data_IF_996052928749
#
_entry.id   IF_996052928749
#
_cell.length_a   1.000
_cell.length_b   1.000
_cell.length_c   1.000
_cell.angle_alpha   90.00
_cell.angle_beta   90.00
_cell.angle_gamma   90.00
#
_symmetry.space_group_name_H-M   'P 1'
#
loop_
_entity.id
_entity.type
_entity.pdbx_description
1 polymer ?
#
# COMPACT_ATOMS: atom_id res chain seq x y z
N UNK A 1 -10.31 5.00 -45.51
CA UNK A 1 -10.72 5.23 -44.44
C UNK A 1 -10.24 5.51 -42.96
N UNK A 2 -8.54 5.14 -42.90
CA UNK A 2 -7.91 5.88 -41.79
C UNK A 2 -7.88 7.08 -41.60
N UNK A 3 -7.46 7.83 -42.99
CA UNK A 3 -8.10 9.63 -42.99
C UNK A 3 -9.16 10.39 -42.39
N UNK A 4 -10.24 9.42 -42.23
CA UNK A 4 -11.26 10.02 -42.35
C UNK A 4 -12.13 9.82 -41.35
N UNK A 5 -11.35 8.68 -39.82
CA UNK A 5 -10.94 8.54 -38.48
C UNK A 5 -10.39 9.48 -37.68
N UNK A 6 -8.82 9.67 -38.39
CA UNK A 6 -7.93 10.37 -37.39
C UNK A 6 -8.88 12.18 -38.24
N UNK A 7 -9.27 12.85 -39.09
CA UNK A 7 -10.27 13.83 -39.28
C UNK A 7 -11.18 13.56 -38.25
N UNK A 8 -11.91 13.05 -37.69
CA UNK A 8 -13.29 12.78 -36.82
C UNK A 8 -12.70 13.18 -35.37
N UNK A 9 -11.12 12.23 -35.65
CA UNK A 9 -11.02 12.11 -33.84
C UNK A 9 -10.29 14.12 -33.50
N UNK A 10 -9.71 14.26 -34.47
CA UNK A 10 -9.24 15.60 -34.72
C UNK A 10 -10.48 16.75 -34.42
N UNK A 11 -11.47 16.88 -35.00
CA UNK A 11 -12.53 17.59 -35.70
C UNK A 11 -13.44 17.38 -34.22
N UNK A 12 -13.66 16.39 -33.72
CA UNK A 12 -13.95 16.13 -32.22
C UNK A 12 -13.35 16.83 -31.02
N UNK A 13 -11.97 16.73 -30.91
CA UNK A 13 -10.89 17.06 -30.15
C UNK A 13 -11.26 18.32 -29.99
N UNK A 14 -10.70 19.34 -31.49
CA UNK A 14 -10.71 20.88 -31.67
C UNK A 14 -12.22 21.50 -31.23
N UNK A 15 -13.19 20.97 -32.24
CA UNK A 15 -14.88 21.45 -32.21
C UNK A 15 -15.91 20.96 -30.67
N UNK A 16 -15.56 20.26 -30.15
CA UNK A 16 -16.43 19.63 -29.37
C UNK A 16 -16.38 19.36 -28.12
N UNK A 17 -15.33 19.25 -27.39
CA UNK A 17 -14.42 19.68 -26.07
C UNK A 17 -15.44 20.35 -25.76
N UNK A 18 -15.54 22.21 -25.50
CA UNK A 18 -15.66 23.16 -25.06
C UNK A 18 -17.61 22.68 -24.85
N UNK A 19 -18.20 21.96 -26.20
CA UNK A 19 -19.61 22.07 -26.16
C UNK A 19 -20.27 20.77 -25.34
N UNK A 20 -19.70 19.54 -25.73
CA UNK A 20 -19.88 18.67 -24.73
C UNK A 20 -20.00 18.56 -23.25
N UNK A 21 -18.94 19.18 -22.46
CA UNK A 21 -18.70 19.66 -21.31
C UNK A 21 -20.16 20.16 -20.62
N UNK A 22 -20.86 21.00 -21.91
CA UNK A 22 -22.54 21.87 -21.38
C UNK A 22 -23.55 21.72 -21.87
N UNK A 23 -24.12 20.31 -22.28
CA UNK A 23 -25.19 19.72 -22.33
C UNK A 23 -25.29 18.36 -22.75
N UNK A 24 -25.77 17.97 -20.98
CA UNK A 24 -25.79 16.24 -21.48
C UNK A 24 -27.20 15.71 -21.69
N UNK A 25 -28.11 16.65 -22.83
CA UNK A 25 -29.36 15.99 -23.38
C UNK A 25 -28.63 15.43 -25.17
N UNK A 26 -27.40 15.98 -25.52
CA UNK A 26 -27.32 15.37 -26.35
C UNK A 26 -27.12 13.67 -26.54
N UNK A 27 -27.73 13.29 -27.53
CA UNK A 27 -27.00 11.48 -27.51
C UNK A 27 -25.44 11.52 -27.58
N UNK A 28 -25.13 10.70 -26.88
CA UNK A 28 -23.64 10.61 -26.24
C UNK A 28 -22.88 10.89 -27.28
N UNK A 29 -22.05 11.96 -26.89
CA UNK A 29 -21.05 11.95 -27.79
C UNK A 29 -19.81 10.99 -28.21
N UNK A 30 -20.02 10.50 -26.93
CA UNK A 30 -18.93 8.80 -27.30
C UNK A 30 -19.81 8.19 -28.11
N UNK A 31 -20.87 7.85 -28.11
CA UNK A 31 -21.84 6.62 -28.88
C UNK A 31 -21.16 6.45 -30.58
N UNK A 32 -20.92 8.00 -31.08
CA UNK A 32 -20.31 8.00 -32.47
C UNK A 32 -19.02 8.19 -32.92
N UNK A 33 -18.19 8.10 -31.44
CA UNK A 33 -16.78 8.05 -31.73
C UNK A 33 -15.94 7.00 -31.67
N UNK A 34 -16.49 5.72 -30.77
CA UNK A 34 -16.03 4.60 -30.54
C UNK A 34 -17.19 3.19 -31.23
N UNK A 35 -17.71 3.29 -32.26
CA UNK A 35 -18.67 2.05 -33.17
C UNK A 35 -17.35 1.45 -33.60
N UNK A 36 -16.90 0.66 -33.04
CA UNK A 36 -15.77 -0.21 -33.14
C UNK A 36 -15.70 -1.02 -34.73
N UNK A 37 -16.87 -1.02 -35.36
CA UNK A 37 -17.20 -1.22 -36.92
C UNK A 37 -16.14 -0.58 -37.76
N UNK A 38 -15.76 0.73 -37.45
CA UNK A 38 -14.84 1.46 -38.72
C UNK A 38 -14.03 1.81 -38.07
N UNK A 39 -13.93 2.21 -37.16
CA UNK A 39 -12.38 2.66 -36.74
C UNK A 39 -11.07 2.04 -35.93
N UNK A 40 -11.43 0.78 -36.23
CA UNK A 40 -9.98 -0.48 -36.14
C UNK A 40 -9.84 -0.94 -34.70
N UNK A 41 -9.18 -1.75 -34.46
CA UNK A 41 -8.66 -2.31 -32.87
C UNK A 41 -8.89 -0.81 -32.04
N UNK A 42 -9.44 -1.12 -30.85
CA UNK A 42 -9.02 -0.52 -29.74
C UNK A 42 -7.35 0.13 -29.47
N UNK A 43 -6.79 -0.95 -29.33
CA UNK A 43 -4.96 -0.48 -29.43
C UNK A 43 -4.62 0.41 -30.67
N UNK A 44 -4.79 0.14 -32.00
CA UNK A 44 -4.59 0.85 -32.83
C UNK A 44 -5.14 2.16 -32.30
N UNK A 45 -6.03 2.29 -32.15
CA UNK A 45 -6.54 3.85 -32.07
C UNK A 45 -6.24 4.70 -30.96
N UNK A 46 -6.42 3.99 -29.98
CA UNK A 46 -5.34 4.89 -28.72
C UNK A 46 -3.78 4.83 -28.74
N UNK A 47 -3.15 4.17 -29.38
CA UNK A 47 -1.97 4.08 -30.17
C UNK A 47 -1.59 5.30 -31.49
N UNK A 48 -2.33 5.12 -32.07
CA UNK A 48 -2.51 6.28 -32.90
C UNK A 48 -2.74 7.73 -32.22
N UNK A 49 -3.53 8.16 -31.25
CA UNK A 49 -3.24 9.10 -30.44
C UNK A 49 -2.10 9.54 -29.51
N UNK A 50 -1.63 7.87 -28.95
CA UNK A 50 -0.41 8.63 -28.14
C UNK A 50 0.89 8.66 -29.02
N UNK A 51 1.20 7.97 -29.81
CA UNK A 51 2.20 8.26 -30.65
C UNK A 51 2.31 10.07 -31.19
N UNK A 52 1.45 10.32 -31.58
CA UNK A 52 1.32 11.57 -31.90
C UNK A 52 0.97 12.69 -31.12
N UNK A 53 0.63 12.59 -30.00
CA UNK A 53 0.23 13.43 -28.62
C UNK A 53 1.23 13.17 -27.52
N UNK A 54 1.63 11.88 -27.82
CA UNK A 54 2.53 11.50 -26.11
C UNK A 54 3.87 10.82 -26.99
N UNK A 55 4.84 11.45 -27.84
CA UNK A 55 5.80 10.69 -28.01
C UNK A 55 6.75 10.68 -27.26
N UNK A 56 7.07 10.94 -26.17
CA UNK A 56 7.84 10.80 -25.11
C UNK A 56 7.43 9.56 -24.39
N UNK A 57 6.31 8.78 -24.46
CA UNK A 57 5.93 7.58 -23.90
C UNK A 57 5.89 6.77 -25.30
N UNK A 58 6.00 6.71 -25.97
CA UNK A 58 6.00 5.80 -27.52
C UNK A 58 6.68 6.13 -28.44
N UNK A 59 7.75 5.57 -28.60
CA UNK A 59 8.87 5.66 -29.51
C UNK A 59 8.19 5.16 -31.00
N UNK A 60 7.29 4.36 -31.06
CA UNK A 60 7.16 4.11 -32.17
C UNK A 60 5.36 3.42 -32.03
N UNK A 61 4.39 3.19 -33.34
CA UNK A 61 3.47 2.53 -33.18
C UNK A 61 3.37 1.05 -32.55
N UNK A 62 4.57 0.29 -33.35
CA UNK A 62 4.49 -1.21 -32.96
C UNK A 62 4.65 -1.51 -31.69
N UNK A 63 5.45 -0.57 -31.13
CA UNK A 63 5.98 -0.60 -29.74
C UNK A 63 4.33 -0.37 -28.87
N UNK A 64 3.43 0.72 -28.89
CA UNK A 64 2.10 0.74 -28.32
C UNK A 64 1.36 -0.22 -28.28
N UNK A 65 1.67 -0.26 -29.87
CA UNK A 65 0.28 -2.12 -29.95
C UNK A 65 0.57 -3.37 -29.10
N UNK A 66 2.12 -3.59 -28.96
CA UNK A 66 2.94 -4.61 -28.55
C UNK A 66 2.39 -4.50 -26.79
N UNK A 67 2.32 -3.41 -26.73
CA UNK A 67 2.14 -3.51 -24.91
C UNK A 67 0.76 -3.47 -24.87
N UNK A 68 -0.22 -2.38 -25.67
CA UNK A 68 -1.68 -2.82 -25.58
C UNK A 68 -2.36 -3.97 -25.73
N UNK A 69 -1.51 -5.13 -26.64
CA UNK A 69 -1.91 -6.36 -26.49
C UNK A 69 -1.59 -7.35 -25.52
N UNK A 70 -0.78 -6.47 -24.39
CA UNK A 70 -0.15 -7.17 -23.33
C UNK A 70 -0.63 -6.97 -22.28
N UNK A 71 -0.94 -5.82 -21.69
CA UNK A 71 -1.86 -5.48 -20.79
C UNK A 71 -3.27 -6.08 -20.60
N UNK A 72 -3.70 -6.71 -19.75
CA UNK A 72 -5.23 -6.92 -19.40
C UNK A 72 -5.59 -5.54 -19.01
N UNK A 73 -5.65 -4.40 -19.97
CA UNK A 73 -6.55 -3.58 -20.18
C UNK A 73 -7.99 -3.81 -20.96
N UNK A 74 -9.26 -3.34 -19.92
CA UNK A 74 -10.37 -3.62 -20.39
C UNK A 74 -10.50 -2.69 -22.09
N UNK A 75 -11.03 -3.35 -22.79
CA UNK A 75 -11.34 -2.37 -23.96
C UNK A 75 -12.41 -1.37 -23.40
N UNK A 76 -12.70 0.23 -24.78
CA UNK A 76 -13.41 0.95 -24.57
C UNK A 76 -14.61 0.24 -23.88
N UNK A 77 -14.85 0.54 -22.73
CA UNK A 77 -16.30 0.18 -22.26
C UNK A 77 -16.99 1.59 -22.21
N UNK A 78 -18.43 0.80 -23.16
CA UNK A 78 -19.49 2.31 -23.45
C UNK A 78 -19.93 2.85 -22.23
N UNK A 79 -19.68 4.20 -22.18
CA UNK A 79 -19.72 4.90 -21.33
C UNK A 79 -18.70 5.93 -20.30
N UNK A 80 -17.08 4.87 -20.37
CA UNK A 80 -16.38 5.10 -19.96
C UNK A 80 -15.21 6.37 -20.41
N UNK A 81 -15.98 7.07 -21.22
CA UNK A 81 -15.15 8.31 -21.87
C UNK A 81 -15.39 9.29 -20.57
N UNK A 82 -14.54 9.62 -19.92
CA UNK A 82 -14.06 10.37 -18.77
C UNK A 82 -13.94 9.97 -17.42
N UNK A 83 -13.64 8.55 -17.93
CA UNK A 83 -12.96 7.72 -16.63
C UNK A 83 -12.06 8.24 -15.88
N UNK A 84 -12.28 8.78 -14.82
CA UNK A 84 -10.74 9.33 -14.57
C UNK A 84 -9.99 8.22 -13.51
N UNK A 85 -10.67 6.60 -13.50
CA UNK A 85 -9.60 5.55 -12.41
C UNK A 85 -10.37 4.50 -13.37
N UNK A 86 -9.99 3.24 -13.20
CA UNK A 86 -10.08 2.23 -13.78
C UNK A 86 -9.23 1.90 -15.05
N UNK A 87 -8.69 -0.09 -14.98
CA UNK A 87 -7.80 -0.34 -15.80
C UNK A 87 -8.35 -0.59 -17.16
N UNK A 88 -8.45 0.71 -18.01
CA UNK A 88 -9.68 0.83 -19.08
C UNK A 88 -8.52 1.98 -19.98
N UNK A 89 -8.80 1.57 -21.32
CA UNK A 89 -7.87 2.37 -22.32
C UNK A 89 -8.81 3.85 -22.65
N UNK A 90 -10.41 3.58 -22.48
CA UNK A 90 -10.58 5.27 -21.90
C UNK A 90 -10.23 6.14 -21.01
N UNK A 91 -9.90 5.81 -20.03
CA UNK A 91 -9.32 6.52 -18.66
C UNK A 91 -7.63 6.76 -19.00
N UNK A 92 -7.07 6.08 -19.90
CA UNK A 92 -5.97 6.41 -20.18
C UNK A 92 -5.73 7.12 -21.23
N UNK A 93 -7.01 7.17 -22.21
CA UNK A 93 -7.25 8.14 -23.06
C UNK A 93 -7.10 9.51 -22.83
N UNK A 94 -8.35 9.73 -21.41
CA UNK A 94 -8.92 11.09 -20.73
C UNK A 94 -7.46 11.52 -20.55
N UNK A 95 -6.66 10.81 -19.80
CA UNK A 95 -5.15 11.62 -19.16
C UNK A 95 -4.22 12.12 -20.33
N UNK A 96 -4.24 11.16 -21.47
CA UNK A 96 -3.35 11.66 -22.30
C UNK A 96 -4.81 13.28 -23.28
N UNK A 97 -5.08 13.10 -23.23
CA UNK A 97 -5.82 14.07 -24.20
C UNK A 97 -5.90 15.55 -22.84
N UNK A 98 -5.75 15.05 -21.60
CA UNK A 98 -5.25 16.10 -21.22
C UNK A 98 -4.13 16.61 -20.77
N UNK A 99 -3.14 15.69 -21.81
CA UNK A 99 -1.69 16.43 -21.80
C UNK A 99 -0.35 15.24 -20.70
N UNK A 100 -1.03 15.08 -19.94
CA UNK A 100 -0.66 13.75 -18.67
C UNK A 100 -0.21 12.73 -19.74
N UNK A 101 0.57 12.71 -20.40
CA UNK A 101 0.90 11.43 -21.76
C UNK A 101 1.81 10.24 -20.23
N UNK A 102 2.17 10.46 -19.63
CA UNK A 102 3.08 9.68 -18.48
C UNK A 102 1.84 8.88 -17.90
N UNK A 103 0.65 9.25 -16.98
CA UNK A 103 -0.30 8.58 -16.58
C UNK A 103 -1.18 8.14 -17.75
N UNK A 104 -1.40 8.95 -19.12
CA UNK A 104 -1.54 8.25 -19.93
C UNK A 104 -1.15 6.60 -20.44
N UNK A 105 0.05 6.45 -20.25
CA UNK A 105 1.08 5.35 -20.21
C UNK A 105 0.43 3.75 -19.94
N UNK A 106 0.46 3.14 -21.49
CA UNK A 106 0.02 1.85 -20.57
C UNK A 106 0.99 0.79 -19.92
N UNK A 107 2.28 1.52 -19.85
CA UNK A 107 3.28 1.00 -19.09
C UNK A 107 2.96 1.50 -17.40
N UNK A 108 2.86 2.94 -17.37
CA UNK A 108 2.84 3.70 -15.98
C UNK A 108 1.77 4.45 -15.93
N UNK A 109 0.31 4.12 -16.38
CA UNK A 109 -1.15 5.23 -15.88
C UNK A 109 -0.84 4.97 -14.31
N UNK A 110 -0.95 5.57 -13.64
CA UNK A 110 -1.08 5.20 -12.10
C UNK A 110 -2.56 5.17 -11.59
N UNK A 111 -3.26 6.86 -12.43
CA UNK A 111 -4.24 6.75 -12.71
C UNK A 111 -5.50 5.91 -13.40
N UNK A 112 -4.82 5.15 -14.16
CA UNK A 112 -5.77 4.42 -14.79
C UNK A 112 -5.69 3.26 -14.86
N UNK A 113 -4.81 2.38 -14.10
CA UNK A 113 -4.58 1.42 -13.39
C UNK A 113 -5.33 1.28 -12.13
N UNK A 114 -6.77 0.74 -12.15
CA UNK A 114 -6.90 0.29 -11.03
C UNK A 114 -6.20 -0.94 -10.66
N UNK A 115 -5.46 -0.57 -9.89
CA UNK A 115 -4.45 -1.83 -9.40
C UNK A 115 -5.20 -2.89 -8.39
N UNK A 116 -5.72 -3.94 -9.30
CA UNK A 116 -6.18 -4.78 -9.08
C UNK A 116 -5.35 -5.70 -8.07
N UNK A 117 -6.34 -6.14 -6.78
CA UNK A 117 -5.64 -6.50 -5.54
C UNK A 117 -4.91 -8.39 -6.60
N UNK A 118 -5.56 -8.85 -7.49
CA UNK A 118 -4.85 -9.74 -8.15
C UNK A 118 -3.96 -9.61 -9.21
N UNK A 119 -3.59 -8.30 -9.60
CA UNK A 119 -2.25 -7.59 -10.45
C UNK A 119 -1.29 -7.62 -9.86
N UNK A 120 -1.55 -6.55 -8.54
CA UNK A 120 -0.45 -6.53 -7.51
C UNK A 120 -0.07 -7.63 -7.20
N UNK A 121 -0.72 -8.62 -6.70
CA UNK A 121 -0.51 -9.56 -5.59
C UNK A 121 -0.02 -10.83 -6.80
N UNK A 122 -0.11 -10.28 -7.66
CA UNK A 122 1.14 -11.54 -8.68
C UNK A 122 2.77 -11.15 -9.13
N UNK A 123 2.19 -9.69 -9.04
CA UNK A 123 3.70 -9.32 -9.40
C UNK A 123 4.23 -9.17 -8.06
N UNK A 124 3.86 -9.13 -6.85
CA UNK A 124 4.51 -9.62 -5.11
C UNK A 124 5.01 -11.43 -5.85
N UNK A 125 3.80 -11.94 -5.71
CA UNK A 125 3.92 -13.68 -6.03
C UNK A 125 5.65 -13.63 -6.50
N UNK A 126 5.30 -13.30 -8.17
CA UNK A 126 6.75 -13.23 -8.95
C UNK A 126 7.90 -12.70 -8.93
N UNK A 127 8.11 -11.70 -8.09
CA UNK A 127 9.47 -10.75 -8.05
C UNK A 127 9.26 -10.63 -6.90
N UNK A 128 8.37 -10.59 -5.63
CA UNK A 128 9.09 -10.19 -4.18
C UNK A 128 9.03 -11.63 -2.89
N UNK A 129 9.31 -13.04 -3.53
CA UNK A 129 8.92 -14.05 -2.85
C UNK A 129 9.47 -13.82 -1.17
N UNK A 130 8.56 -14.16 -0.04
CA UNK A 130 8.25 -14.09 1.13
C UNK A 130 7.66 -12.64 1.27
N UNK A 131 7.41 -11.83 0.86
CA UNK A 131 6.83 -10.62 0.80
C UNK A 131 5.44 -10.68 1.66
N UNK A 132 4.29 -11.75 1.43
CA UNK A 132 3.63 -12.46 2.17
C UNK A 132 3.38 -14.21 2.24
N UNK A 133 2.68 -14.72 2.79
CA UNK A 133 2.98 -15.71 3.36
C UNK A 133 2.16 -16.92 1.58
N UNK A 134 0.97 -16.04 1.18
CA UNK A 134 0.89 -16.55 0.29
C UNK A 134 -0.37 -15.18 -0.31
N UNK A 135 -0.43 -15.53 -2.20
CA UNK A 135 -1.20 -14.67 -2.55
C UNK A 135 -2.53 -14.36 -2.13
N UNK A 136 -3.60 -15.17 -1.26
CA UNK A 136 -4.29 -14.96 -0.68
C UNK A 136 -4.22 -13.91 0.39
N UNK A 137 -3.09 -14.08 1.19
CA UNK A 137 -2.95 -12.86 2.60
C UNK A 137 -2.28 -11.82 1.70
N UNK A 138 -1.91 -11.66 0.83
CA UNK A 138 -1.69 -10.51 -0.56
C UNK A 138 -2.78 -10.19 -0.19
N UNK A 139 -3.84 -10.34 -1.36
CA UNK A 139 -5.09 -10.05 -1.81
C UNK A 139 -5.31 -9.17 -0.22
N UNK A 140 -5.73 -10.06 0.97
CA UNK A 140 -6.75 -9.33 1.59
C UNK A 140 -5.46 -8.15 2.53
N UNK A 141 -4.46 -8.13 2.13
CA UNK A 141 -3.73 -6.88 2.67
C UNK A 141 -4.52 -5.79 1.61
N UNK A 142 -4.49 -6.24 0.35
CA UNK A 142 -4.11 -5.48 -0.72
C UNK A 142 -6.02 -4.38 -0.38
N UNK A 143 -6.80 -5.33 -0.38
CA UNK A 143 -8.13 -5.22 -0.14
C UNK A 143 -8.63 -4.04 1.52
N UNK A 144 -7.28 -3.70 1.86
CA UNK A 144 -7.78 -2.80 3.49
C UNK A 144 -6.46 -1.56 3.16
N UNK A 145 -5.49 -1.98 1.85
CA UNK A 145 -5.35 -0.56 1.73
C UNK A 145 -5.80 0.72 1.07
N UNK A 146 -5.55 1.75 1.70
CA UNK A 146 -6.06 3.26 0.87
C UNK A 146 -5.35 3.03 -0.15
N UNK A 147 -6.61 3.42 -1.33
CA UNK A 147 -6.72 3.82 -2.68
C UNK A 147 -6.46 5.55 -2.93
N UNK A 148 -5.45 5.30 -4.02
CA UNK A 148 -5.03 7.00 -3.92
C UNK A 148 -3.98 7.25 -5.46
N UNK A 149 -3.12 8.24 -5.63
CA UNK A 149 -2.53 8.32 -7.02
C UNK A 149 -1.02 7.09 -6.88
N UNK A 150 -0.29 6.27 -7.64
CA UNK A 150 0.42 5.87 -7.42
C UNK A 150 2.02 6.76 -7.20
N UNK A 151 1.85 8.21 -7.45
CA UNK A 151 3.29 8.91 -7.39
C UNK A 151 3.38 9.70 -6.17
N UNK A 152 2.07 9.33 -5.41
CA UNK A 152 1.47 10.32 -3.84
C UNK A 152 2.54 10.31 -2.83
N UNK A 153 3.32 8.97 -2.76
CA UNK A 153 4.33 8.77 -1.74
C UNK A 153 3.28 8.53 -0.18
N UNK A 154 2.22 8.37 -0.92
CA UNK A 154 1.37 7.52 0.57
C UNK A 154 1.26 6.46 0.74
N UNK A 155 0.44 5.85 1.91
CA UNK A 155 0.06 4.67 2.03
C UNK A 155 -1.52 3.95 1.05
N UNK A 156 -0.86 3.68 -0.37
CA UNK A 156 -1.85 3.65 -0.84
C UNK A 156 -1.48 1.92 -1.46
N UNK A 157 -2.59 1.40 -2.33
CA UNK A 157 -2.02 0.06 -3.20
C UNK A 157 -1.84 0.43 -4.34
N UNK A 158 -1.89 2.08 -4.88
CA UNK A 158 -1.33 1.93 -6.45
C UNK A 158 0.17 2.36 -6.08
N UNK A 159 0.84 3.41 -5.03
CA UNK A 159 2.08 3.07 -4.91
C UNK A 159 2.75 1.83 -5.03
N UNK A 160 1.92 0.99 -4.44
CA UNK A 160 3.12 -0.68 -3.94
C UNK A 160 3.21 -0.99 -4.99
N UNK A 161 1.82 -1.20 -5.59
CA UNK A 161 1.84 -1.30 -7.09
C UNK A 161 2.78 -0.85 -8.17
N UNK A 162 3.15 0.23 -8.39
CA UNK A 162 4.33 0.35 -8.84
C UNK A 162 5.94 0.41 -8.59
N UNK A 163 5.98 0.24 -7.36
CA UNK A 163 7.49 -0.55 -6.60
C UNK A 163 7.32 -2.39 -7.09
N UNK A 164 6.40 -2.90 -6.97
CA UNK A 164 5.96 -4.18 -7.40
C UNK A 164 6.13 -4.18 -9.01
N UNK A 165 5.51 -3.60 -9.57
CA UNK A 165 6.15 -3.48 -11.27
C UNK A 165 7.29 -3.28 -11.42
N UNK A 166 8.35 -2.32 -10.24
CA UNK A 166 9.80 -2.07 -10.72
C UNK A 166 10.85 -3.22 -10.10
N UNK A 167 9.87 -4.19 -9.18
CA UNK A 167 10.66 -5.26 -8.43
C UNK A 167 11.31 -6.06 -9.55
N UNK A 168 10.72 -6.28 -10.82
CA UNK A 168 11.01 -6.66 -12.08
C UNK A 168 12.24 -6.18 -12.42
N UNK A 169 13.26 -6.64 -11.82
CA UNK A 169 14.80 -5.82 -12.60
C UNK A 169 15.51 -5.63 -11.30
N UNK A 170 14.60 -5.14 -10.46
CA UNK A 170 15.49 -4.16 -9.28
C UNK A 170 14.83 -4.97 -8.22
N UNK A 171 15.22 -6.03 -7.19
CA UNK A 171 14.30 -6.64 -6.29
C UNK A 171 14.43 -5.57 -4.51
N UNK A 172 15.31 -4.57 -5.17
CA UNK A 172 14.84 -3.11 -3.70
C UNK A 172 13.49 -2.73 -4.06
N UNK A 173 13.34 -2.86 -5.24
CA UNK A 173 11.93 -2.40 -4.73
C UNK A 173 10.30 -3.16 -4.25
N UNK A 174 11.11 -4.35 -3.71
CA UNK A 174 10.06 -4.98 -2.97
C UNK A 174 9.77 -4.57 -1.81
N UNK A 175 10.96 -3.57 -0.78
CA UNK A 175 10.30 -2.69 0.20
C UNK A 175 9.00 -2.18 0.14
N UNK A 176 9.27 -1.15 -0.49
CA UNK A 176 8.44 -0.58 -0.61
C UNK A 176 7.22 -0.69 -1.57
N UNK A 177 6.83 -1.94 -2.05
CA UNK A 177 6.15 -2.70 -2.76
C UNK A 177 5.33 -3.69 -1.72
N UNK A 178 5.81 -3.98 -0.77
CA UNK A 178 5.27 -4.74 0.09
C UNK A 178 4.20 -3.81 1.35
N UNK A 179 3.76 -4.69 2.21
CA UNK A 179 2.91 -3.52 3.56
C UNK A 179 3.26 -2.96 4.11
N UNK A 180 4.40 -3.10 3.86
CA UNK A 180 5.18 -1.89 5.00
C UNK A 180 5.55 -0.44 4.11
N UNK A 181 6.01 -0.67 2.88
CA UNK A 181 6.04 0.61 2.51
C UNK A 181 7.08 0.77 2.55
N UNK A 182 8.13 0.47 2.75
CA UNK A 182 9.66 0.87 3.13
C UNK A 182 9.99 2.11 3.10
N UNK A 183 9.10 2.82 4.20
CA UNK A 183 9.10 4.10 4.13
C UNK A 183 9.22 5.09 2.54
N UNK A 184 8.48 4.72 1.74
CA UNK A 184 8.46 5.35 0.18
C UNK A 184 6.76 5.34 0.21
N UNK A 185 5.73 4.51 0.50
CA UNK A 185 4.98 4.29 0.09
C UNK A 185 4.17 4.39 1.56
N UNK A 186 3.64 6.03 2.34
CA UNK A 186 3.87 5.97 3.51
C UNK A 186 4.87 5.94 4.18
N UNK A 187 4.43 6.29 5.39
CA UNK A 187 5.07 5.96 6.89
C UNK A 187 4.79 5.00 7.51
N UNK A 188 6.07 4.04 7.82
CA UNK A 188 5.74 1.93 7.90
C UNK A 188 4.48 2.00 9.16
N UNK A 189 4.89 3.54 10.05
CA UNK A 189 3.22 3.11 10.69
C UNK A 189 1.91 3.55 10.32
N UNK A 190 1.75 4.02 9.46
CA UNK A 190 0.07 4.38 8.68
C UNK A 190 -0.17 2.75 8.51
N UNK A 191 0.55 1.80 7.50
CA UNK A 191 -0.04 0.56 7.69
C UNK A 191 -0.50 -0.56 8.85
N UNK A 192 0.64 -0.34 9.84
CA UNK A 192 0.60 -1.00 11.28
C UNK A 192 -0.98 -0.67 11.63
N UNK A 193 -0.67 1.08 11.81
CA UNK A 193 -2.35 1.02 12.90
C UNK A 193 -3.45 0.94 11.93
N UNK A 194 -3.37 1.34 10.47
CA UNK A 194 -4.66 1.04 9.80
C UNK A 194 -4.98 -0.66 10.22
N UNK A 195 -3.77 -1.19 9.91
CA UNK A 195 -4.39 -3.14 10.04
C UNK A 195 -4.52 -3.49 11.29
N UNK A 196 -4.28 -2.86 12.27
CA UNK A 196 -4.70 -3.05 13.66
C UNK A 196 -6.08 -2.76 14.17
N UNK A 197 -6.16 -1.06 13.41
CA UNK A 197 -8.03 -0.43 13.61
C UNK A 197 -9.09 -1.68 13.48
N UNK A 198 -8.87 -2.27 12.10
CA UNK A 198 -9.11 -3.20 11.27
C UNK A 198 -9.22 -4.13 12.24
N UNK A 199 -8.15 -5.22 12.43
CA UNK A 199 -8.03 -6.58 12.61
C UNK A 199 -8.08 -6.97 13.75
N UNK A 200 -7.87 -6.02 15.02
CA UNK A 200 -7.46 -5.73 16.55
C UNK A 200 -8.68 -5.12 17.02
N UNK A 201 -9.83 -5.65 17.03
CA UNK A 201 -10.78 -4.93 17.98
C UNK A 201 -11.50 -5.84 19.17
N UNK A 202 -12.09 -4.65 19.83
CA UNK A 202 -12.82 -5.28 20.85
C UNK A 202 -11.80 -6.12 21.78
N UNK A 203 -12.03 -7.25 22.46
CA UNK A 203 -11.24 -8.10 23.51
C UNK A 203 -10.00 -8.04 22.91
N UNK A 204 -9.37 -8.15 21.22
CA UNK A 204 -8.13 -7.71 20.89
C UNK A 204 -7.57 -6.45 20.48
N UNK A 205 -8.37 -5.42 20.86
CA UNK A 205 -7.65 -3.97 20.65
C UNK A 205 -6.59 -3.92 21.23
N UNK A 206 -5.68 -3.37 20.54
CA UNK A 206 -4.48 -2.91 21.20
C UNK A 206 -3.82 -1.53 21.76
N UNK A 207 -4.25 -0.41 20.75
CA UNK A 207 -4.47 0.87 21.08
C UNK A 207 -5.62 1.43 20.80
N UNK A 208 -6.25 2.12 21.92
CA UNK A 208 -7.86 2.77 22.31
C UNK A 208 -8.11 3.86 21.11
N UNK A 209 -6.47 4.21 20.07
CA UNK A 209 -7.34 5.14 18.93
C UNK A 209 -6.11 4.96 17.62
N UNK A 210 -6.56 5.71 16.83
CA UNK A 210 -5.18 5.71 15.81
C UNK A 210 -4.07 6.48 16.44
N UNK A 211 -4.33 7.36 16.90
CA UNK A 211 -3.58 8.72 17.22
C UNK A 211 -2.27 8.15 18.51
N UNK A 212 -2.68 7.45 19.54
CA UNK A 212 -2.32 6.86 20.30
C UNK A 212 -1.06 5.68 19.04
N UNK A 213 -1.43 4.96 18.73
CA UNK A 213 -0.48 3.62 17.88
C UNK A 213 0.20 4.42 17.24
N UNK A 214 -0.22 5.52 16.26
CA UNK A 214 1.04 6.30 15.72
C UNK A 214 2.50 6.83 16.39
N UNK A 215 2.12 7.10 17.57
CA UNK A 215 2.63 7.47 19.04
C UNK A 215 3.57 6.86 19.37
N UNK A 216 3.15 6.03 19.23
CA UNK A 216 4.08 4.54 20.13
C UNK A 216 4.70 3.75 18.64
N UNK A 217 3.96 3.50 17.23
CA UNK A 217 4.86 2.51 16.25
C UNK A 217 6.29 3.86 16.56
N UNK A 218 5.88 5.23 16.16
CA UNK A 218 7.45 5.76 16.22
C UNK A 218 8.46 6.02 16.85
N UNK A 219 8.49 5.00 18.20
CA UNK A 219 9.31 4.75 18.92
C UNK A 219 9.81 2.89 18.58
N UNK A 220 9.04 2.89 18.08
CA UNK A 220 9.55 1.54 16.98
C UNK A 220 10.78 1.23 16.21
N UNK A 221 11.86 0.59 15.83
CA UNK A 221 12.48 0.16 14.98
C UNK A 221 11.94 -0.07 13.41
N UNK A 222 12.08 1.14 12.41
CA UNK A 222 11.75 0.81 11.39
C UNK A 222 12.28 0.50 10.23
N UNK A 223 13.48 0.12 10.53
CA UNK A 223 14.36 -0.64 9.73
C UNK A 223 14.37 -2.20 8.93
N UNK A 224 13.01 -2.50 9.93
CA UNK A 224 12.96 -4.11 9.32
C UNK A 224 12.68 -4.36 7.59
N UNK A 225 13.37 -5.69 7.02
CA UNK A 225 12.83 -6.22 5.91
C UNK A 225 11.61 -6.19 5.84
N UNK A 226 11.11 -6.31 3.96
CA UNK A 226 9.96 -7.01 3.80
C UNK A 226 9.37 -8.04 3.88
N UNK A 227 9.91 -8.87 4.34
CA UNK A 227 10.19 -9.71 4.64
C UNK A 227 10.40 -10.38 6.07
N UNK A 228 10.07 -9.74 7.02
CA UNK A 228 10.68 -10.13 8.58
C UNK A 228 9.13 -10.88 9.11
N UNK A 229 8.49 -11.48 8.87
CA UNK A 229 7.71 -11.89 9.30
C UNK A 229 8.06 -13.66 10.19
N UNK A 230 9.36 -14.12 10.07
CA UNK A 230 9.69 -15.36 10.48
C UNK A 230 10.35 -15.31 12.02
N UNK A 231 10.26 -16.22 12.71
CA UNK A 231 10.27 -16.47 13.76
C UNK A 231 11.80 -16.50 14.34
N UNK A 232 12.60 -16.79 13.04
CA UNK A 232 14.38 -16.79 13.37
C UNK A 232 14.96 -15.50 13.31
N UNK A 233 14.43 -14.39 12.94
CA UNK A 233 14.88 -13.03 13.27
C UNK A 233 14.34 -12.54 14.20
N UNK A 234 14.97 -12.76 14.96
CA UNK A 234 14.82 -11.74 16.44
C UNK A 234 14.79 -9.87 16.44
N UNK A 235 13.84 -9.63 15.47
CA UNK A 235 13.78 -8.21 15.38
C UNK A 235 12.53 -7.54 16.16
N UNK A 236 12.75 -6.61 16.67
CA UNK A 236 11.65 -5.51 17.38
C UNK A 236 11.44 -4.70 16.63
N UNK A 237 10.95 -4.60 15.08
CA UNK A 237 10.80 -3.77 14.10
C UNK A 237 8.92 -3.51 13.68
N UNK A 238 8.78 -2.19 12.99
CA UNK A 238 6.89 -1.89 12.80
C UNK A 238 6.85 -3.23 11.96
N UNK A 239 8.12 -3.64 11.11
CA UNK A 239 7.59 -4.55 9.87
C UNK A 239 7.26 -5.98 10.49
N UNK A 240 7.40 -6.74 11.48
CA UNK A 240 7.25 -8.05 12.18
C UNK A 240 6.16 -7.62 12.84
N UNK A 241 5.50 -6.69 12.96
CA UNK A 241 4.01 -6.15 14.21
C UNK A 241 3.28 -5.65 13.11
N UNK A 242 3.26 -5.22 12.11
CA UNK A 242 2.70 -5.02 10.47
C UNK A 242 2.29 -6.63 10.22
N UNK A 243 3.21 -7.31 9.91
CA UNK A 243 2.92 -8.39 9.85
C UNK A 243 1.87 -9.28 10.69
N UNK A 244 1.95 -8.67 11.48
CA UNK A 244 1.40 -9.72 12.40
C UNK A 244 -0.09 -9.06 12.79
N UNK A 245 -0.40 -7.58 12.68
CA UNK A 245 -1.22 -7.18 12.45
C UNK A 245 -2.38 -7.20 11.23
N UNK A 246 -1.65 -8.05 10.24
CA UNK A 246 -2.10 -8.24 8.91
C UNK A 246 -3.10 -9.45 8.87
N UNK A 247 -2.92 -10.57 7.70
CA UNK A 247 -3.77 -11.51 7.88
C UNK A 247 -3.60 -12.29 8.70
N UNK A 248 -2.71 -13.08 9.52
CA UNK A 248 -2.52 -13.12 10.66
C UNK A 248 -3.86 -13.47 11.42
N UNK A 249 -3.59 -11.52 11.89
CA UNK A 249 -4.93 -10.73 12.82
C UNK A 249 -6.19 -11.05 12.14
N UNK A 250 -6.29 -11.17 10.97
CA UNK A 250 -7.57 -11.47 10.61
C UNK A 250 -8.35 -12.98 10.19
N UNK A 251 -7.80 -14.07 10.86
CA UNK A 251 -7.62 -15.07 10.89
C UNK A 251 -7.90 -15.96 12.68
N UNK A 252 -7.08 -14.78 13.12
CA UNK A 252 -6.43 -15.84 15.06
C UNK A 252 -6.15 -14.72 15.81
N UNK A 253 -7.41 -13.52 15.78
CA UNK A 253 -6.83 -11.82 16.23
C UNK A 253 -6.90 -12.67 17.98
N UNK A 254 -7.30 -13.59 18.70
CA UNK A 254 -6.83 -13.52 19.54
C UNK A 254 -5.47 -13.78 20.24
N UNK A 255 -4.61 -14.52 18.53
CA UNK A 255 -2.84 -14.98 18.67
C UNK A 255 -2.28 -14.09 18.36
N UNK A 256 -2.86 -13.37 17.09
CA UNK A 256 -1.47 -12.58 16.47
C UNK A 256 -1.72 -11.15 16.95
N UNK A 257 -3.22 -10.43 17.69
CA UNK A 257 -3.07 -8.97 17.73
C UNK A 257 -2.24 -8.49 19.31
N UNK A 258 -1.93 -9.91 19.93
CA UNK A 258 -1.07 -9.87 21.35
C UNK A 258 0.17 -9.15 20.75
N UNK A 259 0.92 -10.09 19.57
CA UNK A 259 2.29 -10.24 19.04
C UNK A 259 2.55 -8.64 18.51
N UNK A 260 1.43 -7.93 18.06
CA UNK A 260 1.26 -6.47 17.66
C UNK A 260 1.80 -5.47 19.02
N UNK A 261 1.76 -5.55 19.75
CA UNK A 261 1.97 -4.94 21.17
C UNK A 261 3.42 -4.62 21.30
N UNK A 262 3.93 -3.59 21.18
CA UNK A 262 5.47 -2.80 21.76
C UNK A 262 6.25 -4.01 22.84
N UNK A 263 5.20 -4.41 23.79
CA UNK A 263 5.62 -5.08 24.41
C UNK A 263 5.78 -6.92 24.90
N UNK A 264 5.57 -6.95 23.30
CA UNK A 264 4.80 -8.16 22.85
C UNK A 264 5.95 -8.90 22.37
N UNK A 265 6.98 -9.64 22.85
CA UNK A 265 8.49 -9.87 22.16
C UNK A 265 8.17 -11.46 22.08
N UNK A 266 7.51 -12.41 22.21
CA UNK A 266 7.79 -13.59 21.74
C UNK A 266 7.83 -14.49 20.24
N UNK A 267 7.65 -12.92 19.34
CA UNK A 267 7.49 -13.17 18.29
C UNK A 267 8.19 -11.92 17.61
N UNK A 268 8.34 -10.59 17.59
CA UNK A 268 8.66 -9.29 17.60
C UNK A 268 9.88 -9.00 18.19
N UNK A 269 10.33 -9.79 19.09
CA UNK A 269 11.31 -9.15 19.98
C UNK A 269 12.69 -9.71 20.03
N UNK A 270 13.51 -9.47 20.96
CA UNK A 270 15.32 -9.36 21.35
C UNK A 270 15.71 -10.33 22.16
N UNK A 271 15.09 -11.19 22.18
CA UNK A 271 15.25 -12.28 23.58
C UNK A 271 14.58 -13.98 22.70
N UNK A 272 15.40 -14.85 22.89
CA UNK A 272 14.91 -15.98 22.68
C UNK A 272 14.41 -16.83 23.73
N UNK A 273 13.69 -16.71 23.23
CA UNK A 273 12.40 -18.12 24.16
C UNK A 273 13.08 -18.56 25.28
N UNK A 274 14.17 -19.48 25.32
CA UNK A 274 15.06 -20.41 25.79
C UNK A 274 15.94 -19.64 27.03
N UNK A 275 15.56 -18.15 26.44
CA UNK A 275 16.89 -17.24 27.43
C UNK A 275 15.81 -16.00 28.59
N UNK A 276 14.49 -16.28 28.25
CA UNK A 276 12.98 -14.82 28.74
C UNK A 276 13.70 -14.94 30.15
N UNK A 277 13.67 -13.96 30.96
CA UNK A 277 13.26 -14.15 32.71
C UNK A 277 12.42 -13.60 33.05
N UNK A 278 12.03 -13.96 34.13
CA UNK A 278 10.28 -13.84 34.45
C UNK A 278 10.04 -11.86 34.46
N UNK A 279 10.87 -11.47 34.08
CA UNK A 279 10.94 -10.01 34.36
C UNK A 279 10.58 -9.19 32.69
N UNK A 280 10.39 -9.57 31.94
CA UNK A 280 10.19 -9.67 30.71
C UNK A 280 10.01 -8.40 29.71
N UNK A 281 8.74 -8.45 30.27
CA UNK A 281 7.94 -6.77 29.24
C UNK A 281 8.83 -5.83 29.67
N UNK A 282 9.28 -5.88 30.72
CA UNK A 282 10.21 -4.88 31.06
C UNK A 282 11.55 -4.13 30.46
N UNK A 283 11.91 -5.31 29.54
CA UNK A 283 12.92 -5.38 29.02
C UNK A 283 13.11 -4.75 27.61
N UNK A 284 11.94 -4.96 27.04
CA UNK A 284 11.54 -3.83 25.57
C UNK A 284 11.13 -2.73 26.24
N UNK A 285 10.13 -2.46 27.08
CA UNK A 285 9.87 -1.07 27.40
C UNK A 285 11.16 -0.05 27.86
N UNK A 286 12.16 -0.85 28.23
CA UNK A 286 13.65 0.25 28.61
C UNK A 286 13.81 0.37 27.88
N UNK A 287 14.54 -0.76 27.11
CA UNK A 287 15.05 -0.27 25.37
C UNK A 287 14.59 0.33 25.44
N UNK A 288 12.86 0.74 24.82
CA UNK A 288 12.50 1.77 24.15
C UNK A 288 12.55 2.96 25.25
N UNK A 289 12.28 3.08 26.12
CA UNK A 289 12.71 4.37 26.89
C UNK A 289 13.65 4.64 27.04
N UNK A 290 14.95 4.04 26.75
CA UNK A 290 16.76 4.31 26.76
C UNK A 290 16.78 4.85 25.26
N UNK A 291 16.19 4.42 24.03
CA UNK A 291 16.41 4.95 22.70
C UNK A 291 15.89 6.00 23.11
N UNK A 292 14.52 6.37 23.36
CA UNK A 292 13.64 7.48 23.04
C UNK A 292 13.78 8.68 23.64
N UNK A 293 14.11 7.85 25.34
CA UNK A 293 14.17 8.96 26.45
C UNK A 293 15.17 8.66 26.95
N UNK A 294 16.43 9.13 26.62
CA UNK A 294 17.56 8.94 27.47
C UNK A 294 18.15 10.17 28.50
N UNK A 295 18.16 9.21 29.59
CA UNK A 295 18.50 9.81 30.60
C UNK A 295 17.15 9.70 31.48
N UNK A 296 15.87 9.69 31.40
CA UNK A 296 14.77 9.18 32.19
C UNK A 296 15.08 8.14 33.14
N UNK A 297 15.97 7.27 32.35
CA UNK A 297 16.71 6.46 33.68
C UNK A 297 17.76 6.19 33.95
N UNK A 298 18.68 6.24 35.12
CA UNK A 298 19.90 6.27 35.32
C UNK A 298 20.53 4.96 34.77
N UNK A 299 19.84 3.89 34.55
CA UNK A 299 19.85 2.92 34.21
C UNK A 299 19.00 1.96 33.41
N UNK A 300 19.07 1.11 32.46
CA UNK A 300 18.04 -0.29 31.93
C UNK A 300 17.51 -1.00 33.33
N UNK A 301 18.56 -1.06 34.40
CA UNK A 301 17.90 -2.16 36.00
C UNK A 301 16.76 -1.07 36.60
N UNK A 302 17.33 0.42 36.74
CA UNK A 302 16.21 1.18 37.34
C UNK A 302 14.98 1.45 36.47
N UNK A 303 15.11 1.31 35.34
CA UNK A 303 13.62 1.04 34.58
C UNK A 303 13.01 0.28 34.96
N UNK A 304 13.47 -1.16 34.71
CA UNK A 304 13.40 -2.44 35.02
C UNK A 304 12.77 -2.95 36.37
N UNK A 305 13.22 -2.10 37.23
CA UNK A 305 12.99 -2.03 38.50
C UNK A 305 11.23 -1.44 38.79
N UNK A 306 11.42 -0.03 38.10
CA UNK A 306 9.50 0.63 37.82
C UNK A 306 8.67 0.20 37.13
N UNK A 307 8.90 -0.02 35.88
CA UNK A 307 8.17 -1.54 35.23
C UNK A 307 7.78 -2.17 35.80
N UNK A 308 8.48 -2.77 36.48
CA UNK A 308 8.06 -3.92 37.35
C UNK A 308 6.62 -3.66 38.78
N UNK A 309 7.06 -2.11 38.97
CA UNK A 309 5.78 -1.77 39.85
C UNK A 309 4.66 -1.55 39.28
N UNK A 310 4.40 -1.74 37.44
CA UNK A 310 3.57 -1.15 37.06
C UNK A 310 2.14 -2.46 37.32
N UNK A 311 0.89 -2.40 37.82
CA UNK A 311 0.07 -2.98 37.92
C UNK A 311 -0.02 -3.84 36.60
N UNK A 312 0.37 -3.85 35.80
CA UNK A 312 -0.04 -4.80 34.61
C UNK A 312 0.78 -5.50 34.46
N UNK A 313 2.02 -5.10 34.71
CA UNK A 313 3.34 -6.31 34.97
C UNK A 313 3.09 -7.14 35.68
N UNK A 314 2.17 -6.90 37.04
CA UNK A 314 1.72 -7.95 37.64
C UNK A 314 0.54 -9.04 37.75
N UNK A 315 0.13 -8.49 36.53
CA UNK A 315 -0.75 -9.52 36.62
C UNK A 315 -0.69 -10.56 36.17
N UNK A 316 -0.85 -11.76 36.40
CA UNK A 316 -0.81 -13.22 36.11
C UNK A 316 -1.57 -13.99 35.23
N UNK A 317 -2.24 -13.50 34.03
CA UNK A 317 -2.66 -13.72 33.24
C UNK A 317 -1.80 -13.80 31.96
N UNK A 318 -1.51 -15.27 31.94
CA UNK A 318 -0.11 -15.46 30.61
C UNK A 318 -0.57 -15.15 29.23
N UNK A 319 -2.13 -15.02 29.08
CA UNK A 319 -2.30 -15.14 27.42
C UNK A 319 -3.62 -13.41 27.11
N UNK A 320 -3.89 -12.95 28.43
CA UNK A 320 -4.39 -11.61 28.38
C UNK A 320 -3.42 -10.69 28.91
N UNK A 321 -2.36 -9.81 28.27
CA UNK A 321 -1.69 -8.96 28.77
C UNK A 321 -2.94 -7.59 28.98
N UNK A 322 -3.00 -7.08 30.07
CA UNK A 322 -3.73 -5.93 29.81
C UNK A 322 -3.69 -4.51 28.79
N UNK A 323 -4.69 -4.16 28.66
CA UNK A 323 -4.93 -2.76 27.54
C UNK A 323 -3.78 -1.38 28.59
N UNK A 324 -2.72 -1.55 27.90
CA UNK A 324 -2.23 -0.12 28.39
C UNK A 324 -2.76 0.92 28.17
N UNK A 325 -3.52 1.67 28.90
CA UNK A 325 -4.11 2.94 28.80
C UNK A 325 -2.57 4.08 29.08
N UNK A 326 -2.47 4.94 28.18
CA UNK A 326 -1.89 5.46 27.22
C UNK A 326 -0.67 5.94 28.22
N UNK A 327 0.18 5.09 26.88
CA UNK A 327 1.56 6.20 27.06
C UNK A 327 1.47 7.49 26.73
N UNK A 328 1.18 8.31 27.95
CA UNK A 328 0.78 9.64 27.88
C UNK A 328 2.39 10.05 26.86
N UNK A 329 2.17 11.74 26.99
CA UNK A 329 2.90 12.64 26.11
C UNK A 329 3.85 12.90 27.01
N UNK A 330 3.68 12.19 28.46
CA UNK A 330 4.78 12.52 29.29
C UNK A 330 5.84 11.53 29.54
N UNK A 331 6.30 10.71 28.72
CA UNK A 331 6.86 9.71 28.77
C UNK A 331 8.41 10.36 28.47
N UNK A 332 8.55 11.41 28.16
CA UNK A 332 9.96 11.94 27.96
C UNK A 332 9.80 12.92 28.93
N UNK A 333 9.33 13.47 30.09
CA UNK A 333 9.08 14.92 31.00
C UNK A 333 10.76 15.25 30.65
N UNK A 334 10.18 16.23 29.90
CA UNK A 334 11.45 17.54 29.60
C UNK A 334 12.18 18.30 31.10
#
# INVERSE_FOLDING_TARGET
MKFVCKLAFLSLAAAVLPGCLSDPELPSCAEFAFRTDDCGEPCEVYCEFMVSECDSVYSSMDRCINDCANEPVTNFVEGELGAESGNSLACRLTWGLEGECEEASLRNSNKCADASCDDYCALMDAHCAGAYPGLENCKQVCASLPRGASADGNNTVECRYRYATLADGDATACNPASVNGGGVCGDPCDPYCDLLAQNCTGDNEVYPDRQTCMSICGLMNADGDFDDWSFDKEIDTVQCRTYHAGPPATLEPAIHCMHTRVYNIVHCGVIPRSTQPADWPCVTFCDLMERNCPGVYPSNMDCAADCATFPEVQSPDPDMGPLIYPISSTMCPS
#
